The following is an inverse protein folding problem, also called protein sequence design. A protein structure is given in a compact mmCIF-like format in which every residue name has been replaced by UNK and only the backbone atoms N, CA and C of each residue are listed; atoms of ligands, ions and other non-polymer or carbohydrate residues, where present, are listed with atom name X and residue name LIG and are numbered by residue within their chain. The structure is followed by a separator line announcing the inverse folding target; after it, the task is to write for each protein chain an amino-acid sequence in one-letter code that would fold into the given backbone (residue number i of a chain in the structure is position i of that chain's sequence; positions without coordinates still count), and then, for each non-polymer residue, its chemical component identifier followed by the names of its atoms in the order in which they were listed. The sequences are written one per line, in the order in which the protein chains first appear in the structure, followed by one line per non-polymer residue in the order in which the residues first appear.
data_IF_850150760895
#
_entry.id   IF_850150760895
#
_cell.length_a   1.000
_cell.length_b   1.000
_cell.length_c   1.000
_cell.angle_alpha   90.00
_cell.angle_beta   90.00
_cell.angle_gamma   90.00
#
_symmetry.space_group_name_H-M   'P 1'
#
loop_
_entity.id
_entity.type
_entity.pdbx_description
1 polymer ?
#
# COMPACT_ATOMS: atom_id res chain seq x y z
N UNK A 1 -26.51 0.31 10.52
CA UNK A 1 -26.54 0.83 12.08
C UNK A 1 -26.80 -0.01 12.82
N UNK A 2 -25.93 -0.41 13.83
CA UNK A 2 -26.68 -1.20 15.02
C UNK A 2 -26.60 -0.62 16.44
N UNK A 3 -27.25 -0.56 17.21
CA UNK A 3 -27.13 0.41 18.90
C UNK A 3 -26.97 -0.85 19.55
N UNK A 4 -25.79 -0.70 20.33
CA UNK A 4 -25.27 -1.12 21.37
C UNK A 4 -25.49 -0.48 22.41
N UNK A 5 -26.26 -0.64 23.66
CA UNK A 5 -26.46 0.04 25.15
C UNK A 5 -25.52 -0.71 26.00
N UNK A 6 -24.61 -0.14 26.36
CA UNK A 6 -23.77 -0.86 27.32
C UNK A 6 -23.57 -0.65 29.41
N UNK A 7 -23.04 -0.85 30.13
CA UNK A 7 -23.68 -0.91 31.18
C UNK A 7 -24.57 -1.96 32.06
N UNK A 8 -24.94 -2.94 30.47
CA UNK A 8 -26.02 -4.08 30.95
C UNK A 8 -25.26 -5.14 31.83
N UNK A 9 -24.76 -4.56 33.22
CA UNK A 9 -24.24 -5.93 34.46
C UNK A 9 -24.58 -6.87 34.94
N UNK A 10 -26.02 -7.13 34.44
CA UNK A 10 -26.49 -7.91 34.96
C UNK A 10 -27.48 -9.00 34.10
N UNK A 11 -27.00 -10.34 34.03
CA UNK A 11 -27.31 -11.42 32.93
C UNK A 11 -28.86 -11.80 33.25
N UNK A 12 -29.67 -11.86 32.58
CA UNK A 12 -31.31 -12.12 32.08
C UNK A 12 -32.20 -10.68 32.31
N UNK A 13 -31.85 -10.13 33.04
CA UNK A 13 -32.77 -8.81 32.93
C UNK A 13 -31.81 -7.58 32.47
N UNK A 14 -32.70 -6.81 31.37
CA UNK A 14 -32.07 -5.61 30.79
C UNK A 14 -32.73 -4.46 32.09
N UNK A 15 -32.14 -3.47 32.14
CA UNK A 15 -32.49 -2.42 33.16
C UNK A 15 -33.48 -1.83 32.30
N UNK A 16 -34.72 -1.22 32.78
CA UNK A 16 -35.78 -1.00 32.04
C UNK A 16 -35.48 0.84 31.46
N UNK A 17 -34.74 1.29 32.15
CA UNK A 17 -33.82 2.57 31.04
C UNK A 17 -33.58 2.03 30.08
N UNK A 18 -33.26 0.84 29.72
CA UNK A 18 -32.43 0.45 27.96
C UNK A 18 -34.06 0.84 27.02
N UNK A 19 -35.01 0.20 27.52
CA UNK A 19 -36.30 0.76 26.57
C UNK A 19 -36.39 1.99 26.56
N UNK A 20 -35.78 3.03 26.97
CA UNK A 20 -35.76 4.83 26.31
C UNK A 20 -35.35 4.70 25.31
N UNK A 21 -34.01 4.08 25.16
CA UNK A 21 -33.43 4.13 23.52
C UNK A 21 -33.86 3.87 22.60
N UNK A 22 -35.12 2.77 22.52
CA UNK A 22 -36.05 2.80 21.44
C UNK A 22 -36.68 4.16 20.72
N UNK A 23 -36.60 4.79 21.75
CA UNK A 23 -37.26 6.73 21.01
C UNK A 23 -36.28 6.72 19.97
N UNK A 24 -35.30 6.28 20.30
CA UNK A 24 -34.15 6.81 18.73
C UNK A 24 -34.79 6.38 17.22
N UNK A 25 -35.18 5.65 17.32
CA UNK A 25 -36.07 4.79 16.00
C UNK A 25 -34.82 3.59 15.04
N UNK A 26 -33.63 3.56 16.10
CA UNK A 26 -32.82 3.22 15.19
C UNK A 26 -32.84 2.06 14.55
N UNK A 27 -33.43 1.08 15.47
CA UNK A 27 -34.21 -0.58 15.35
C UNK A 27 -33.57 -1.22 16.47
N UNK A 28 -33.26 -2.27 16.25
CA UNK A 28 -33.13 -3.48 17.61
C UNK A 28 -31.96 -2.90 18.42
N UNK A 29 -32.23 -2.59 19.64
CA UNK A 29 -31.26 -2.67 20.97
C UNK A 29 -30.51 -3.79 21.53
N UNK A 30 -28.99 -3.83 21.38
CA UNK A 30 -28.38 -4.70 21.71
C UNK A 30 -27.79 -4.71 23.20
N UNK A 31 -27.81 -4.94 24.34
CA UNK A 31 -27.35 -4.94 25.33
C UNK A 31 -26.18 -5.54 25.65
N UNK A 32 -25.19 -4.63 25.92
CA UNK A 32 -23.58 -5.36 26.33
C UNK A 32 -23.22 -5.28 27.27
N UNK A 33 -22.21 -5.59 28.16
CA UNK A 33 -21.58 -5.12 29.31
C UNK A 33 -20.11 -5.48 28.82
N UNK A 34 -19.20 -4.01 28.57
CA UNK A 34 -17.77 -3.93 28.47
C UNK A 34 -16.83 -4.86 29.16
N UNK A 35 -17.74 -4.58 30.69
CA UNK A 35 -16.55 -4.82 31.78
C UNK A 35 -16.91 -6.66 32.13
N UNK A 36 -17.59 -7.62 31.48
CA UNK A 36 -17.91 -8.70 31.98
C UNK A 36 -18.16 -9.10 30.60
N UNK A 37 -17.94 -8.93 29.31
CA UNK A 37 -18.43 -9.63 28.11
C UNK A 37 -19.32 -9.78 27.90
N UNK A 38 -20.85 -9.50 28.26
CA UNK A 38 -21.84 -9.83 28.25
C UNK A 38 -22.67 -9.57 26.92
N UNK A 39 -23.04 -10.13 26.03
CA UNK A 39 -23.70 -9.60 25.10
C UNK A 39 -22.75 -9.23 24.02
N UNK A 40 -21.32 -9.65 23.97
CA UNK A 40 -20.72 -8.80 22.83
C UNK A 40 -20.28 -9.99 21.48
N UNK A 41 -21.06 -11.05 22.05
CA UNK A 41 -21.48 -12.00 20.67
C UNK A 41 -22.11 -11.91 19.99
N UNK A 42 -23.48 -11.45 20.64
CA UNK A 42 -24.60 -11.06 19.97
C UNK A 42 -24.86 -10.06 18.94
N UNK A 43 -23.73 -8.96 19.67
CA UNK A 43 -23.52 -7.36 19.48
C UNK A 43 -22.42 -7.73 17.54
N UNK A 44 -21.69 -8.88 17.95
CA UNK A 44 -20.86 -9.14 16.60
C UNK A 44 -21.51 -9.84 15.85
N UNK A 45 -22.24 -11.09 16.49
CA UNK A 45 -23.43 -11.15 14.97
C UNK A 45 -23.90 -10.24 14.32
N UNK A 46 -24.98 -9.48 15.34
CA UNK A 46 -26.04 -8.81 14.53
C UNK A 46 -24.72 -7.43 13.75
N UNK A 47 -23.73 -7.12 14.18
CA UNK A 47 -23.00 -6.72 12.85
C UNK A 47 -22.67 -7.07 11.75
N UNK A 48 -22.36 -8.38 11.98
CA UNK A 48 -22.28 -9.10 10.87
C UNK A 48 -23.15 -9.54 9.44
N UNK A 49 -24.63 -9.74 10.64
CA UNK A 49 -25.56 -9.58 9.71
C UNK A 49 -25.98 -8.84 9.45
N UNK A 50 -25.64 -7.35 9.75
CA UNK A 50 -25.93 -6.16 9.07
C UNK A 50 -24.78 -5.62 8.05
N UNK A 51 -24.02 -6.52 7.96
CA UNK A 51 -22.40 -6.06 6.49
C UNK A 51 -23.11 -6.58 5.67
N UNK A 52 -23.86 -6.16 4.92
CA UNK A 52 -23.42 -6.23 2.97
C UNK A 52 -21.97 -6.12 2.59
N UNK A 53 -21.76 -7.17 2.15
CA UNK A 53 -20.93 -7.82 1.72
C UNK A 53 -21.42 -7.69 0.16
N UNK A 54 -20.50 -6.04 -0.54
CA UNK A 54 -20.58 -6.17 -2.24
C UNK A 54 -19.92 -7.49 -2.63
N UNK A 55 -20.39 -8.00 -3.33
CA UNK A 55 -19.76 -8.81 -4.50
C UNK A 55 -18.21 -8.20 -4.84
N UNK A 56 -18.36 -7.20 -5.24
CA UNK A 56 -17.10 -6.01 -6.14
C UNK A 56 -16.18 -6.24 -5.19
N UNK A 57 -16.44 -6.47 -3.50
CA UNK A 57 -15.08 -6.98 -2.66
C UNK A 57 -13.78 -7.86 -3.04
N UNK A 58 -14.10 -8.60 -3.63
CA UNK A 58 -13.53 -9.66 -4.14
C UNK A 58 -12.78 -9.85 -5.64
N UNK A 59 -13.84 -8.64 -6.31
CA UNK A 59 -12.95 -8.08 -7.54
C UNK A 59 -11.23 -7.07 -6.67
N UNK A 60 -11.80 -6.83 -6.08
CA UNK A 60 -10.47 -5.86 -5.33
C UNK A 60 -9.73 -6.50 -4.61
N UNK A 61 -9.98 -7.09 -3.82
CA UNK A 61 -8.82 -7.82 -2.82
C UNK A 61 -8.03 -8.81 -4.27
N UNK A 62 -8.58 -8.93 -5.49
CA UNK A 62 -7.56 -9.86 -6.66
C UNK A 62 -6.73 -8.70 -6.86
N UNK A 63 -6.64 -7.40 -6.74
CA UNK A 63 -5.68 -6.04 -6.90
C UNK A 63 -4.12 -5.87 -5.80
N UNK A 64 -3.20 -5.90 -6.90
CA UNK A 64 -2.09 -5.71 -5.61
C UNK A 64 -2.11 -3.65 -5.71
N UNK A 65 -2.60 -3.32 -4.45
CA UNK A 65 -2.16 -1.89 -4.26
C UNK A 65 -0.61 -1.31 -3.93
N UNK A 66 -0.50 -0.59 -5.35
CA UNK A 66 1.27 -0.38 -5.05
C UNK A 66 0.96 1.47 -5.09
N UNK A 67 1.92 2.00 -4.54
CA UNK A 67 2.54 3.08 -4.36
C UNK A 67 3.77 3.26 -4.70
N UNK A 68 3.74 4.43 -5.65
CA UNK A 68 5.24 4.78 -6.19
C UNK A 68 5.66 6.21 -5.63
N UNK A 69 7.11 6.07 -4.67
CA UNK A 69 7.17 6.70 -3.83
C UNK A 69 9.01 7.47 -4.81
N UNK A 70 9.29 8.55 -3.69
CA UNK A 70 10.47 8.57 -3.87
C UNK A 70 10.82 10.16 -3.93
N UNK A 71 11.82 10.90 -4.31
CA UNK A 71 12.33 12.58 -3.91
C UNK A 71 11.46 12.72 -5.45
N UNK A 72 11.44 14.27 -5.35
CA UNK A 72 10.99 14.87 -6.92
C UNK A 72 11.93 14.48 -8.26
N UNK A 73 11.68 14.67 -9.01
CA UNK A 73 12.24 14.77 -10.34
C UNK A 73 12.97 12.91 -10.88
N UNK A 74 12.49 12.14 -9.58
CA UNK A 74 13.35 10.53 -10.33
C UNK A 74 12.48 10.14 -11.22
N UNK A 75 11.30 10.65 -11.70
CA UNK A 75 10.76 10.28 -12.70
C UNK A 75 9.17 9.70 -12.43
N UNK A 76 8.80 9.19 -11.33
CA UNK A 76 7.57 8.76 -10.85
C UNK A 76 6.04 9.24 -11.93
N UNK A 77 5.92 9.97 -11.75
CA UNK A 77 4.74 11.00 -13.17
C UNK A 77 5.58 10.02 -15.14
N UNK A 78 6.83 10.01 -15.17
CA UNK A 78 7.42 9.81 -16.45
C UNK A 78 6.83 7.67 -15.99
N UNK A 79 7.15 7.45 -15.07
CA UNK A 79 6.52 5.77 -14.82
C UNK A 79 5.53 5.41 -15.18
N UNK A 80 4.71 6.45 -14.64
CA UNK A 80 3.09 6.20 -13.91
C UNK A 80 2.31 6.48 -15.90
N UNK A 81 2.93 8.04 -16.65
CA UNK A 81 2.21 8.28 -17.81
C UNK A 81 3.20 6.50 -18.55
N UNK A 82 3.81 6.61 -18.46
CA UNK A 82 4.54 5.16 -19.46
C UNK A 82 3.63 3.96 -19.74
N UNK A 83 3.22 3.83 -18.11
CA UNK A 83 2.19 2.57 -17.93
C UNK A 83 1.12 2.58 -18.54
N UNK A 84 0.41 3.93 -18.33
CA UNK A 84 -0.97 4.28 -19.19
C UNK A 84 -1.07 4.67 -20.73
N UNK A 85 0.03 4.99 -21.11
CA UNK A 85 0.58 5.02 -22.31
C UNK A 85 0.62 3.94 -23.43
N UNK A 86 0.69 2.63 -22.41
CA UNK A 86 0.84 1.37 -22.99
C UNK A 86 -0.53 0.72 -23.51
N UNK A 87 -0.74 0.62 -25.15
CA UNK A 87 -2.74 0.43 -24.98
C UNK A 87 -2.95 -1.10 -24.92
N UNK A 88 -2.13 -1.83 -23.79
CA UNK A 88 -2.92 -3.30 -23.35
C UNK A 88 -3.81 -3.06 -22.53
N UNK A 89 -3.70 -1.98 -21.64
CA UNK A 89 -4.28 -1.41 -19.86
C UNK A 89 -5.65 -0.90 -20.11
N UNK A 90 -6.75 -1.51 -19.34
CA UNK A 90 -7.94 -0.92 -18.88
C UNK A 90 -7.63 -0.53 -17.39
N UNK A 91 -7.76 1.11 -17.99
CA UNK A 91 -7.58 2.40 -16.87
C UNK A 91 -8.96 2.45 -17.05
N UNK A 92 -9.55 2.06 -15.83
CA UNK A 92 -10.67 2.52 -15.11
C UNK A 92 -10.30 3.88 -14.35
N UNK A 93 -11.13 4.64 -14.33
CA UNK A 93 -10.40 5.89 -12.98
C UNK A 93 -12.12 6.01 -12.26
N UNK A 94 -11.97 5.19 -11.21
CA UNK A 94 -12.98 4.91 -10.13
C UNK A 94 -12.45 6.33 -9.18
N UNK A 95 -13.11 7.31 -9.27
CA UNK A 95 -13.44 8.38 -8.03
C UNK A 95 -13.61 7.86 -6.94
N UNK A 96 -12.45 7.82 -6.08
CA UNK A 96 -12.65 6.94 -4.39
C UNK A 96 -12.96 8.45 -3.88
N UNK A 97 -14.28 7.71 -2.84
CA UNK A 97 -14.73 8.68 -1.88
C UNK A 97 -14.21 9.59 -1.63
N UNK A 98 -12.78 9.62 -1.15
CA UNK A 98 -12.22 10.71 -0.88
C UNK A 98 -12.10 11.92 -2.14
N UNK A 99 -12.32 12.95 -1.70
CA UNK A 99 -11.79 14.38 -2.26
C UNK A 99 -10.85 14.54 -3.50
N UNK A 100 -9.36 13.99 -2.95
CA UNK A 100 -7.96 14.34 -3.48
C UNK A 100 -7.36 13.03 -3.82
N UNK A 101 -7.83 11.83 -4.06
CA UNK A 101 -7.24 10.63 -4.69
C UNK A 101 -7.59 9.94 -5.64
N UNK A 102 -6.92 10.13 -6.79
CA UNK A 102 -7.31 9.25 -8.03
C UNK A 102 -6.03 8.30 -7.96
N UNK A 103 -6.47 7.06 -7.81
CA UNK A 103 -6.06 5.73 -8.27
C UNK A 103 -6.29 5.36 -9.53
N UNK A 104 -5.01 4.88 -9.97
CA UNK A 104 -5.25 4.19 -11.64
C UNK A 104 -4.97 2.76 -11.30
N UNK A 105 -6.34 1.94 -11.98
CA UNK A 105 -6.08 0.56 -12.04
C UNK A 105 -5.73 -0.13 -13.29
N UNK A 106 -4.63 -0.86 -13.50
CA UNK A 106 -3.65 -1.20 -14.23
C UNK A 106 -3.99 -2.26 -14.46
N UNK A 107 -4.78 -3.48 -15.67
CA UNK A 107 -4.68 -4.51 -15.83
C UNK A 107 -3.41 -5.11 -16.83
N UNK A 108 -3.21 -5.90 -16.89
CA UNK A 108 -1.81 -6.07 -17.88
C UNK A 108 -1.70 -8.18 -17.33
N UNK A 109 -0.52 -8.47 -18.55
CA UNK A 109 -0.46 -10.17 -18.55
C UNK A 109 -0.23 -10.96 -16.95
N UNK A 110 0.39 -9.02 -16.08
CA UNK A 110 1.28 -9.96 -15.09
C UNK A 110 -0.02 -9.78 -13.36
N UNK A 111 -1.06 -9.89 -14.08
CA UNK A 111 -2.14 -9.43 -13.02
C UNK A 111 -2.89 -7.94 -13.07
N UNK A 112 -3.71 -7.96 -11.56
CA UNK A 112 -4.15 -6.37 -11.63
C UNK A 112 -3.25 -5.26 -10.71
N UNK A 113 -3.03 -4.43 -11.12
CA UNK A 113 -2.88 -2.99 -10.03
C UNK A 113 -3.66 -2.05 -9.79
N UNK A 114 -3.30 -1.35 -8.94
CA UNK A 114 -3.58 0.04 -8.23
C UNK A 114 -2.73 0.54 -7.91
N UNK A 115 -2.51 1.76 -8.88
CA UNK A 115 -1.47 2.65 -8.32
C UNK A 115 -2.10 3.84 -7.79
N UNK A 116 -1.64 3.84 -6.25
CA UNK A 116 -2.59 4.79 -5.70
C UNK A 116 -1.73 6.37 -5.88
N UNK A 117 -2.65 7.61 -5.72
CA UNK A 117 -2.72 8.73 -5.55
C UNK A 117 -1.54 9.35 -6.81
N UNK A 118 -2.10 8.52 -7.85
CA UNK A 118 -1.57 9.11 -9.36
C UNK A 118 -2.11 10.59 -9.55
N UNK A 119 -2.91 11.15 -9.07
CA UNK A 119 -3.15 12.66 -9.59
C UNK A 119 -2.21 13.60 -9.47
N UNK A 120 -1.49 13.72 -8.29
CA UNK A 120 -0.29 13.96 -7.95
C UNK A 120 0.63 14.31 -8.64
N UNK A 121 1.01 12.74 -9.32
CA UNK A 121 1.61 12.65 -10.50
C UNK A 121 1.50 12.90 -11.78
N UNK A 122 0.27 13.22 -12.15
CA UNK A 122 -0.36 13.37 -13.25
C UNK A 122 -0.37 15.07 -13.88
N UNK A 123 -0.41 15.62 -12.66
CA UNK A 123 -0.91 17.26 -13.20
C UNK A 123 0.01 18.11 -13.19
N UNK A 124 1.67 17.60 -13.06
CA UNK A 124 2.50 18.39 -13.11
C UNK A 124 3.10 18.64 -14.70
N UNK A 125 2.26 19.87 -14.78
CA UNK A 125 3.03 20.86 -15.86
C UNK A 125 3.52 21.76 -15.59
N UNK A 126 2.98 22.41 -14.17
CA UNK A 126 3.78 23.77 -13.60
C UNK A 126 4.20 23.56 -12.02
N UNK A 127 4.93 23.70 -11.55
CA UNK A 127 5.13 23.56 -10.06
C UNK A 127 5.36 25.29 -9.73
N UNK A 128 5.07 25.65 -8.77
CA UNK A 128 5.20 26.64 -7.93
C UNK A 128 6.08 26.20 -6.27
N UNK A 129 7.06 27.23 -5.95
CA UNK A 129 7.75 26.67 -5.04
C UNK A 129 7.03 26.99 -3.66
N UNK A 130 5.89 26.05 -3.49
CA UNK A 130 5.07 25.43 -2.08
C UNK A 130 4.61 24.05 -1.76
N UNK A 131 5.15 22.85 -2.73
CA UNK A 131 4.27 22.15 -3.05
C UNK A 131 5.61 20.87 -2.45
N UNK A 132 6.68 20.54 -1.66
CA UNK A 132 7.40 20.00 -0.57
C UNK A 132 6.69 19.89 -0.04
N UNK A 133 6.66 20.07 1.35
CA UNK A 133 5.59 19.65 2.32
C UNK A 133 4.16 18.42 2.05
N UNK A 134 3.17 19.13 0.92
CA UNK A 134 1.61 18.58 0.56
C UNK A 134 3.06 17.00 -0.15
N UNK A 135 3.76 16.80 -0.98
CA UNK A 135 4.10 15.96 -1.59
C UNK A 135 4.79 15.23 -0.62
N UNK A 136 4.86 15.27 0.50
CA UNK A 136 5.56 14.48 1.41
C UNK A 136 4.31 13.47 2.22
N UNK A 137 3.21 14.69 2.82
CA UNK A 137 1.87 13.55 3.38
C UNK A 137 1.25 12.71 2.30
N UNK A 138 1.37 13.28 0.71
CA UNK A 138 0.46 12.50 -0.19
C UNK A 138 1.28 11.10 -0.15
N UNK A 139 2.71 11.16 0.05
CA UNK A 139 3.70 9.98 -0.42
C UNK A 139 3.70 8.92 0.96
N UNK A 140 3.15 9.28 2.28
CA UNK A 140 2.54 8.78 3.57
C UNK A 140 1.66 8.22 3.42
N UNK A 141 0.53 8.98 2.73
CA UNK A 141 -0.65 8.32 2.59
C UNK A 141 -0.99 7.09 1.71
N UNK A 142 -0.24 7.41 0.28
CA UNK A 142 -0.10 6.45 -0.90
C UNK A 142 0.32 4.85 -0.17
N UNK A 143 1.73 5.40 0.41
CA UNK A 143 2.06 3.90 1.23
C UNK A 143 0.98 3.30 2.40
N UNK A 144 0.47 3.99 3.34
CA UNK A 144 -0.32 3.43 3.87
C UNK A 144 -1.61 2.46 3.65
N UNK A 145 -1.90 2.75 2.36
CA UNK A 145 -3.01 2.29 1.39
C UNK A 145 -2.25 1.52 0.57
N UNK A 146 -1.03 0.88 0.33
CA UNK A 146 -0.10 -0.30 -0.33
C UNK A 146 -0.05 -1.11 0.11
N UNK A 147 -0.05 -2.45 -0.68
CA UNK A 147 0.79 -3.50 -0.10
C UNK A 147 2.51 -3.64 -0.67
N UNK A 148 2.56 -2.89 -2.09
CA UNK A 148 3.84 -2.65 -2.50
C UNK A 148 4.31 -1.32 -2.66
N UNK A 149 5.16 -0.65 -2.15
CA UNK A 149 6.41 0.52 -2.30
C UNK A 149 7.33 0.53 -3.50
N UNK A 150 6.89 0.75 -4.79
CA UNK A 150 8.30 0.95 -5.74
C UNK A 150 8.82 2.37 -5.20
N UNK A 151 10.23 2.29 -4.65
CA UNK A 151 11.01 3.38 -4.22
C UNK A 151 11.96 3.68 -5.25
N UNK A 152 11.46 5.15 -5.93
CA UNK A 152 12.24 5.56 -7.27
C UNK A 152 13.41 6.32 -6.74
N UNK A 153 15.07 5.95 -7.54
CA UNK A 153 16.19 6.54 -7.41
C UNK A 153 16.12 6.99 -8.92
N UNK A 154 17.20 8.11 -9.12
CA UNK A 154 17.42 8.08 -10.21
C UNK A 154 18.95 8.26 -10.03
N UNK A 155 18.93 6.73 -11.40
CA UNK A 155 20.64 6.37 -11.16
C UNK A 155 21.66 7.49 -12.31
N UNK A 156 21.36 8.74 -12.28
CA UNK A 156 22.22 9.64 -12.76
C UNK A 156 22.95 10.94 -11.51
N UNK A 157 22.11 10.51 -10.40
CA UNK A 157 22.36 11.35 -9.30
C UNK A 157 22.56 10.01 -8.29
N UNK A 158 22.30 9.18 -7.79
CA UNK A 158 22.73 8.23 -7.01
C UNK A 158 21.58 7.95 -5.95
N UNK A 159 22.18 7.31 -4.64
CA UNK A 159 21.27 7.49 -3.62
C UNK A 159 21.79 8.87 -2.65
N UNK A 160 20.52 9.27 -2.27
CA UNK A 160 20.54 10.16 -1.06
C UNK A 160 20.13 10.19 0.17
N UNK A 161 20.49 10.78 0.89
CA UNK A 161 19.71 10.51 2.70
C UNK A 161 18.16 10.82 2.51
N UNK A 162 17.88 11.62 1.72
CA UNK A 162 16.41 11.65 1.08
C UNK A 162 15.29 10.32 0.22
N UNK A 163 16.61 10.03 -0.24
CA UNK A 163 15.83 8.70 -0.81
C UNK A 163 15.73 7.55 1.03
N UNK A 164 16.63 7.42 1.78
CA UNK A 164 16.98 6.87 2.96
C UNK A 164 15.64 6.89 3.54
N UNK A 165 15.14 8.38 3.95
CA UNK A 165 14.04 8.91 4.82
C UNK A 165 12.93 7.86 3.92
N UNK A 166 12.73 8.34 2.69
CA UNK A 166 11.15 7.67 2.14
C UNK A 166 10.96 6.27 2.23
N UNK A 167 12.50 5.84 1.81
CA UNK A 167 12.42 4.16 2.10
C UNK A 167 12.69 3.92 3.30
N UNK A 168 12.25 4.21 5.18
CA UNK A 168 12.71 3.74 5.81
C UNK A 168 11.36 3.75 6.25
N UNK A 169 10.41 4.94 5.67
CA UNK A 169 9.35 5.35 5.97
C UNK A 169 8.45 3.97 5.44
N UNK A 170 8.63 3.42 4.41
CA UNK A 170 7.93 2.43 3.94
C UNK A 170 8.24 0.99 4.42
N UNK A 171 9.44 0.61 4.37
CA UNK A 171 10.19 -0.33 5.71
C UNK A 171 9.52 -0.28 7.18
N UNK A 172 9.27 0.39 7.68
CA UNK A 172 8.62 0.57 9.28
C UNK A 172 7.17 0.43 9.22
N UNK A 173 6.70 0.94 8.00
CA UNK A 173 5.07 0.60 8.04
C UNK A 173 4.91 -0.91 7.19
N UNK A 174 5.97 -2.06 7.67
CA UNK A 174 5.70 -3.38 7.14
C UNK A 174 5.20 -3.46 5.30
N UNK A 175 5.66 -2.55 4.93
CA UNK A 175 5.19 -2.65 3.11
C UNK A 175 6.25 -3.96 2.54
N UNK A 176 5.87 -4.27 1.38
CA UNK A 176 6.86 -5.20 0.63
C UNK A 176 7.63 -3.61 0.01
N UNK A 177 8.90 -3.90 -0.44
CA UNK A 177 9.22 -2.74 -0.87
C UNK A 177 10.26 -3.42 -2.47
N UNK A 178 10.48 -2.44 -3.29
CA UNK A 178 11.38 -2.55 -4.40
C UNK A 178 11.74 -1.56 -4.82
N UNK A 179 13.66 -1.30 -4.64
CA UNK A 179 14.38 -0.11 -5.52
C UNK A 179 14.19 -0.14 -6.65
N UNK A 180 13.28 1.04 -7.27
CA UNK A 180 13.13 1.28 -8.74
C UNK A 180 14.48 2.04 -8.91
N UNK A 181 15.63 1.73 -9.52
CA UNK A 181 17.09 2.72 -10.39
C UNK A 181 16.15 3.38 -12.08
N UNK A 182 16.11 4.47 -11.92
CA UNK A 182 15.41 4.73 -12.92
C UNK A 182 16.52 5.58 -13.52
N UNK A 183 16.27 6.06 -14.87
CA UNK A 183 16.65 7.00 -15.79
C UNK A 183 18.24 5.88 -16.20
N UNK A 184 18.05 5.08 -16.08
CA UNK A 184 19.04 4.16 -16.93
C UNK A 184 19.16 4.20 -18.23
N UNK A 185 18.75 4.64 -18.53
CA UNK A 185 18.97 5.12 -20.53
C UNK A 185 19.96 6.48 -20.42
N UNK A 186 20.00 6.97 -19.48
CA UNK A 186 20.78 8.29 -18.91
C UNK A 186 22.20 7.95 -18.89
N UNK A 187 22.88 6.92 -17.86
CA UNK A 187 23.50 6.23 -17.45
C UNK A 187 24.77 6.05 -18.57
N UNK A 188 25.83 6.76 -18.30
CA UNK A 188 27.24 5.96 -19.63
C UNK A 188 27.26 4.38 -18.57
N UNK A 189 27.50 3.89 -19.39
CA UNK A 189 27.50 2.22 -18.78
C UNK A 189 28.93 1.09 -19.43
N UNK A 190 30.08 1.19 -18.57
CA UNK A 190 30.49 -0.08 -18.91
C UNK A 190 30.06 -1.56 -18.38
N UNK A 191 30.68 -2.36 -18.65
CA UNK A 191 29.98 -3.83 -18.56
C UNK A 191 30.34 -3.76 -16.41
N UNK A 192 30.48 -2.91 -15.99
CA UNK A 192 30.61 -3.43 -14.38
C UNK A 192 29.78 -1.96 -13.72
N UNK A 193 29.43 -1.61 -14.73
CA UNK A 193 28.52 -0.18 -13.59
C UNK A 193 27.32 -0.62 -13.20
N UNK A 194 26.50 -1.53 -13.37
CA UNK A 194 25.11 -1.87 -13.05
C UNK A 194 25.62 -2.41 -11.56
N UNK A 195 26.56 -3.40 -11.64
CA UNK A 195 26.94 -4.12 -10.57
C UNK A 195 27.88 -2.95 -9.35
N UNK A 196 28.53 -2.36 -9.76
CA UNK A 196 29.27 -1.44 -8.77
C UNK A 196 27.87 -0.75 -7.94
N UNK A 197 26.99 -0.28 -9.13
CA UNK A 197 26.08 0.82 -8.59
C UNK A 197 24.57 -0.10 -7.66
N UNK A 198 24.77 -1.49 -7.79
CA UNK A 198 23.94 -2.63 -7.12
C UNK A 198 24.63 -2.38 -5.76
N UNK A 199 26.13 -2.99 -5.86
CA UNK A 199 26.83 -2.95 -4.48
C UNK A 199 26.51 -1.85 -3.80
N UNK A 200 26.90 -0.55 -3.86
CA UNK A 200 26.38 0.43 -3.30
C UNK A 200 25.00 0.73 -3.13
N UNK A 201 24.12 0.48 -3.39
CA UNK A 201 22.76 0.61 -3.24
C UNK A 201 22.32 -0.80 -2.38
N UNK A 202 22.86 -1.66 -2.47
CA UNK A 202 22.79 -2.77 -1.46
C UNK A 202 23.38 -2.10 -0.13
N UNK A 203 24.80 -1.92 -0.10
CA UNK A 203 25.55 -1.26 1.32
C UNK A 203 24.48 -0.18 2.28
N UNK A 204 24.00 0.95 1.19
CA UNK A 204 22.98 2.22 1.15
C UNK A 204 21.96 1.68 2.11
N UNK A 205 21.18 0.94 1.38
CA UNK A 205 20.11 0.36 1.82
C UNK A 205 20.03 -1.25 2.59
N UNK A 206 21.07 -1.29 3.28
CA UNK A 206 21.32 -2.14 4.03
C UNK A 206 20.55 -2.98 5.48
N UNK A 207 19.74 -1.54 5.55
CA UNK A 207 18.33 -1.78 6.46
C UNK A 207 17.07 -2.31 5.90
N UNK A 208 17.24 -2.72 4.61
CA UNK A 208 15.75 -3.31 3.68
C UNK A 208 16.94 -4.21 2.58
N UNK A 209 17.76 -4.93 3.09
CA UNK A 209 18.20 -6.10 2.09
C UNK A 209 17.28 -6.56 1.77
N UNK A 210 15.94 -7.23 2.08
CA UNK A 210 15.01 -8.11 1.42
C UNK A 210 14.54 -7.37 0.04
N UNK A 211 14.76 -6.46 -0.08
CA UNK A 211 14.18 -5.45 -1.28
C UNK A 211 14.93 -5.60 -2.95
N UNK A 212 13.93 -5.87 -3.76
CA UNK A 212 14.87 -6.01 -4.96
C UNK A 212 15.23 -5.06 -5.69
N UNK A 213 16.34 -4.52 -6.16
CA UNK A 213 16.64 -3.69 -7.03
C UNK A 213 17.07 -3.76 -8.07
N UNK A 214 15.86 -2.59 -8.85
CA UNK A 214 15.52 -2.54 -10.40
C UNK A 214 16.40 -1.63 -10.78
N UNK A 215 17.07 -2.13 -12.54
CA UNK A 215 17.63 -0.84 -12.99
C UNK A 215 16.28 -0.80 -14.56
N UNK A 216 15.54 0.40 -14.56
CA UNK A 216 14.89 0.36 -15.00
C UNK A 216 14.80 1.84 -16.17
N UNK A 217 14.23 2.21 -17.19
CA UNK A 217 13.75 3.15 -17.85
C UNK A 217 12.35 3.55 -17.95
N UNK A 218 11.80 4.93 -16.93
CA UNK A 218 10.57 5.18 -17.33
C UNK A 218 10.25 6.00 -18.71
N UNK A 219 11.26 6.35 -19.39
CA UNK A 219 11.22 6.98 -20.38
C UNK A 219 11.10 5.96 -22.01
N UNK A 220 11.92 5.28 -22.00
CA UNK A 220 11.83 3.95 -22.76
C UNK A 220 10.87 2.88 -22.37
N UNK A 221 10.51 2.61 -21.35
CA UNK A 221 9.70 1.56 -21.28
C UNK A 221 10.70 -0.06 -20.57
N UNK A 222 12.23 0.21 -20.66
CA UNK A 222 13.34 -0.54 -20.42
C UNK A 222 12.83 -1.32 -18.99
N UNK A 223 12.88 -2.40 -19.28
CA UNK A 223 12.40 -3.28 -18.23
C UNK A 223 11.04 -2.71 -17.30
N UNK A 224 10.06 -2.54 -17.96
CA UNK A 224 8.91 -2.52 -17.37
C UNK A 224 8.13 -3.56 -16.81
N UNK A 225 7.89 -4.58 -17.57
CA UNK A 225 8.01 -5.77 -17.77
C UNK A 225 8.51 -6.64 -16.23
N UNK A 226 9.41 -6.45 -16.15
CA UNK A 226 10.47 -6.61 -14.83
C UNK A 226 9.88 -6.24 -13.67
N UNK A 227 9.45 -5.17 -13.34
CA UNK A 227 9.00 -4.52 -12.19
C UNK A 227 7.51 -5.06 -11.87
N UNK A 228 6.45 -5.51 -13.04
CA UNK A 228 5.25 -5.83 -12.96
C UNK A 228 5.44 -7.27 -12.19
N UNK A 229 6.19 -7.86 -12.52
CA UNK A 229 6.57 -9.34 -12.02
C UNK A 229 7.25 -9.48 -11.08
N UNK A 230 8.05 -8.25 -10.36
CA UNK A 230 8.67 -8.04 -9.29
C UNK A 230 8.17 -7.63 -8.00
N UNK A 231 7.27 -6.88 -8.63
CA UNK A 231 5.61 -6.16 -7.66
C UNK A 231 4.32 -7.58 -7.08
N UNK A 232 4.41 -8.96 -8.56
CA UNK A 232 3.87 -9.91 -7.75
C UNK A 232 4.72 -10.35 -6.84
N UNK A 233 6.05 -10.60 -7.48
CA UNK A 233 6.52 -11.81 -6.64
C UNK A 233 7.10 -11.10 -5.16
N UNK A 234 6.92 -9.86 -4.88
CA UNK A 234 7.13 -9.12 -3.32
C UNK A 234 5.82 -9.39 -2.38
N UNK A 235 4.67 -9.07 -3.12
CA UNK A 235 3.39 -8.97 -2.75
C UNK A 235 3.20 -10.52 -2.31
N UNK A 236 3.38 -11.20 -2.61
CA UNK A 236 3.58 -13.05 -2.40
C UNK A 236 4.32 -13.24 -1.10
N UNK A 237 5.34 -12.67 -1.53
CA UNK A 237 6.60 -12.83 -0.27
C UNK A 237 5.88 -12.37 1.03
N UNK A 238 5.31 -11.42 0.71
CA UNK A 238 5.06 -10.76 2.13
C UNK A 238 3.50 -11.05 2.45
N UNK A 239 2.75 -11.44 2.11
CA UNK A 239 1.62 -12.18 2.32
C UNK A 239 1.85 -13.15 3.03
N UNK A 240 3.36 -13.85 2.96
CA UNK A 240 3.41 -15.19 3.24
C UNK A 240 3.88 -15.51 4.57
N UNK A 241 3.00 -16.54 5.33
CA UNK A 241 2.62 -16.64 6.61
C UNK A 241 3.84 -17.95 7.00
N UNK A 242 4.11 -17.78 7.76
CA UNK A 242 5.48 -18.75 8.67
C UNK A 242 4.71 -19.40 9.43
N UNK A 243 4.46 -20.90 9.43
CA UNK A 243 3.93 -21.68 10.82
C UNK A 243 4.57 -21.77 11.54
N UNK A 244 3.59 -22.06 13.23
CA UNK A 244 4.43 -21.24 14.22
C UNK A 244 5.55 -22.59 14.41
N UNK A 245 5.74 -23.68 13.85
CA UNK A 245 6.21 -24.77 14.08
C UNK A 245 7.97 -24.48 12.98
N UNK A 246 7.45 -24.14 12.16
CA UNK A 246 8.69 -24.08 11.22
C UNK A 246 9.54 -22.88 12.22
N UNK A 247 9.41 -21.83 12.82
CA UNK A 247 9.62 -20.76 13.15
C UNK A 247 10.24 -21.38 14.57
N UNK A 248 9.43 -21.59 15.24
CA UNK A 248 10.40 -22.79 16.14
C UNK A 248 11.43 -23.63 16.24
N UNK A 249 11.49 -24.23 14.77
CA UNK A 249 13.02 -25.10 14.42
C UNK A 249 13.94 -23.96 14.34
N UNK A 250 13.44 -22.79 13.44
CA UNK A 250 14.42 -22.05 12.62
C UNK A 250 15.19 -21.30 14.14
N UNK A 251 14.37 -20.79 14.66
CA UNK A 251 14.46 -20.53 16.15
C UNK A 251 16.03 -21.47 17.08
N UNK A 252 15.38 -22.40 17.33
CA UNK A 252 16.00 -23.62 17.76
C UNK A 252 17.45 -24.14 17.31
N UNK A 253 17.71 -23.45 16.33
CA UNK A 253 18.46 -23.58 15.00
C UNK A 253 19.62 -22.35 15.53
N UNK A 254 19.02 -21.60 15.71
CA UNK A 254 19.90 -20.17 15.93
C UNK A 254 20.18 -19.94 17.46
N UNK A 255 20.09 -20.80 18.38
CA UNK A 255 20.31 -20.52 19.71
C UNK A 255 21.54 -21.63 19.66
#
# INVERSE_FOLDING_TARGET
VVLAVNKCDKVGEPPMELYDFYSLGIGDIVPISSVHGHGTGDLLDTVCENLHFDDNDEEEEDRIPVAVIGRPNVGKSSLINHILGENRLIVANEAGTTRDAIDTMVENQYGKFIFTDTAGLRKRGKVESGVERYSVLRSLAAVERSRVCVIMIDATVGFTEQDSKVAGYAHDQGKACIIAVNKWDAVEKDSYTMDKMRKQLEEDFSFMSYAPILFISAKTGQRLDKLFETIQYVDVQNGTRIPTGALNEMLARST
#
